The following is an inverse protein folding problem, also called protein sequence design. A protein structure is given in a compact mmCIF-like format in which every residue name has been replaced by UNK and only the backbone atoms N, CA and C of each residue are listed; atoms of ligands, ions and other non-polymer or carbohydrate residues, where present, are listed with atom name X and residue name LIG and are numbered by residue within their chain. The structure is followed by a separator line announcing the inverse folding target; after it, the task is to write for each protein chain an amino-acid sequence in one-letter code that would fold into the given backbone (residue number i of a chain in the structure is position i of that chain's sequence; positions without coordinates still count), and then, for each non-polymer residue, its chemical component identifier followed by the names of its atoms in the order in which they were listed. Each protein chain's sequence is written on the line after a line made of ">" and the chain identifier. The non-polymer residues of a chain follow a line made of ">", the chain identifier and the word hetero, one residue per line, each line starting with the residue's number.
data_IF_411821048796
#
_entry.id   IF_411821048796
#
_cell.length_a   1.000
_cell.length_b   1.000
_cell.length_c   1.000
_cell.angle_alpha   90.00
_cell.angle_beta   90.00
_cell.angle_gamma   90.00
#
_symmetry.space_group_name_H-M   'P 1'
#
loop_
_entity.id
_entity.type
_entity.pdbx_description
1 polymer ?
#
# COMPACT_ATOMS: atom_id res chain seq x y z
N UNK A 1 -10.00 -13.41 44.11
CA UNK A 1 -8.76 -12.04 44.02
C UNK A 1 -7.77 -12.01 43.15
N UNK A 2 -8.08 -11.75 42.21
CA UNK A 2 -7.47 -12.03 40.36
C UNK A 2 -6.36 -11.35 40.42
N UNK A 3 -5.15 -11.94 40.07
CA UNK A 3 -3.40 -11.52 39.53
C UNK A 3 -3.63 -11.90 38.07
N UNK A 4 -4.03 -10.58 37.44
CA UNK A 4 -3.94 -10.33 36.14
C UNK A 4 -2.63 -8.93 35.75
N UNK A 5 -1.64 -9.26 35.33
CA UNK A 5 -1.24 -8.16 34.48
C UNK A 5 0.48 -8.31 34.04
N UNK A 6 0.77 -9.64 33.62
CA UNK A 6 2.38 -9.67 33.37
C UNK A 6 2.00 -10.57 31.62
N UNK A 7 2.12 -10.13 31.15
CA UNK A 7 1.80 -10.40 29.41
C UNK A 7 2.44 -9.06 28.11
N UNK A 8 2.97 -9.13 27.38
CA UNK A 8 3.31 -8.76 26.38
C UNK A 8 3.96 -7.33 26.83
N UNK A 9 5.11 -6.91 26.79
CA UNK A 9 6.42 -6.56 25.99
C UNK A 9 7.40 -7.25 25.57
N UNK A 10 7.25 -8.22 24.76
CA UNK A 10 8.36 -8.50 23.99
C UNK A 10 7.47 -8.84 22.20
N UNK A 11 7.59 -7.85 21.51
CA UNK A 11 7.46 -7.47 20.56
C UNK A 11 8.15 -6.57 19.76
N UNK A 12 9.04 -6.63 18.71
CA UNK A 12 10.27 -6.04 18.06
C UNK A 12 11.86 -6.48 18.71
N UNK A 13 11.98 -7.71 18.09
CA UNK A 13 12.94 -7.70 17.78
C UNK A 13 13.58 -8.90 16.90
N UNK A 14 11.81 -9.74 16.49
CA UNK A 14 12.30 -10.95 15.36
C UNK A 14 11.66 -10.65 13.75
N UNK A 15 13.07 -10.28 12.98
CA UNK A 15 12.61 -10.29 11.65
C UNK A 15 13.35 -9.71 10.70
N UNK A 16 14.89 -8.90 11.70
CA UNK A 16 15.59 -8.32 10.68
C UNK A 16 16.52 -9.19 10.06
N UNK A 17 16.14 -10.20 9.41
CA UNK A 17 17.28 -11.29 8.66
C UNK A 17 17.43 -11.15 7.57
N UNK A 18 16.90 -10.99 6.89
CA UNK A 18 16.45 -11.02 4.61
C UNK A 18 17.16 -9.93 4.21
N UNK A 19 17.59 -8.90 4.80
CA UNK A 19 17.87 -7.29 3.78
C UNK A 19 19.39 -7.70 3.75
N UNK A 20 20.48 -8.75 3.58
CA UNK A 20 21.39 -8.95 3.91
C UNK A 20 21.94 -8.89 2.22
N UNK A 21 20.89 -9.04 1.93
CA UNK A 21 21.69 -8.76 -0.05
C UNK A 21 22.21 -7.51 -0.05
N UNK A 22 23.53 -7.59 -0.81
CA UNK A 22 23.80 -6.41 -1.33
C UNK A 22 23.22 -5.50 -2.14
N UNK A 23 21.58 -5.39 -2.08
CA UNK A 23 20.93 -4.32 -2.93
C UNK A 23 22.01 -3.15 -2.95
N UNK A 24 22.05 -2.16 -4.24
CA UNK A 24 23.09 -1.63 -4.17
C UNK A 24 21.91 -0.08 -3.42
N UNK A 25 22.93 0.32 -2.34
CA UNK A 25 22.69 0.91 -1.36
C UNK A 25 22.26 2.18 -2.27
N UNK A 26 20.56 2.88 -2.37
CA UNK A 26 20.32 3.98 -3.08
C UNK A 26 21.07 5.32 -3.21
N UNK A 27 21.77 5.07 -4.16
CA UNK A 27 22.19 5.92 -4.57
C UNK A 27 21.88 8.00 -4.07
N UNK A 28 21.90 8.54 -2.93
CA UNK A 28 21.15 9.98 -2.63
C UNK A 28 20.93 10.59 -3.72
N UNK A 29 21.56 10.89 -4.79
CA UNK A 29 20.93 11.52 -6.25
C UNK A 29 19.68 10.67 -6.91
N UNK A 30 19.13 9.10 -6.84
CA UNK A 30 18.20 9.18 -7.66
C UNK A 30 17.08 8.83 -7.13
N UNK A 31 17.01 10.66 -7.29
CA UNK A 31 15.60 11.20 -7.78
C UNK A 31 16.04 11.24 -9.49
N UNK A 32 15.10 10.24 -9.82
CA UNK A 32 15.02 10.93 -11.76
C UNK A 32 14.41 12.27 -12.10
N UNK A 33 15.22 13.02 -11.93
CA UNK A 33 13.71 14.25 -12.26
C UNK A 33 12.64 13.49 -12.64
N UNK A 34 11.78 13.71 -12.00
CA UNK A 34 10.75 13.08 -12.65
C UNK A 34 9.95 14.48 -13.43
N UNK A 35 9.26 14.22 -14.90
CA UNK A 35 8.83 15.65 -15.21
C UNK A 35 8.00 16.08 -14.71
N UNK A 36 6.95 16.91 -14.72
CA UNK A 36 6.42 17.34 -13.50
C UNK A 36 5.00 17.17 -13.66
N UNK A 37 4.85 16.07 -14.53
CA UNK A 37 3.42 15.39 -14.32
C UNK A 37 3.73 13.93 -13.81
N UNK A 38 4.72 13.36 -13.71
CA UNK A 38 5.27 12.44 -12.89
C UNK A 38 5.94 12.42 -11.61
N UNK A 39 5.55 13.47 -10.69
CA UNK A 39 5.86 13.63 -9.59
C UNK A 39 4.31 13.59 -8.52
N UNK A 40 3.63 12.96 -9.00
CA UNK A 40 2.34 12.85 -7.82
C UNK A 40 2.26 11.25 -8.45
N UNK A 41 2.45 10.14 -9.02
CA UNK A 41 2.11 9.05 -8.56
C UNK A 41 3.43 7.85 -8.37
N UNK A 42 3.15 7.47 -7.38
CA UNK A 42 4.19 6.41 -6.90
C UNK A 42 4.03 5.50 -7.79
N UNK A 43 5.25 4.56 -8.16
CA UNK A 43 5.51 3.60 -8.22
C UNK A 43 4.94 2.54 -7.88
N UNK A 44 5.15 1.37 -8.57
CA UNK A 44 4.47 -0.18 -7.88
C UNK A 44 5.05 -0.69 -6.49
N UNK A 45 6.46 -0.28 -6.59
CA UNK A 45 7.48 -1.05 -5.56
C UNK A 45 7.61 0.05 -4.64
N UNK A 46 7.26 1.11 -4.87
CA UNK A 46 7.04 2.55 -3.49
C UNK A 46 5.71 2.01 -2.54
N UNK A 47 4.93 2.05 -3.48
CA UNK A 47 3.55 1.81 -2.74
C UNK A 47 3.52 0.45 -1.87
N UNK A 48 3.95 -0.61 -2.90
CA UNK A 48 4.38 -1.95 -2.12
C UNK A 48 5.36 -1.74 -0.65
N UNK A 49 6.22 -1.39 -0.66
CA UNK A 49 6.98 -1.08 0.02
C UNK A 49 6.46 -0.36 1.42
N UNK A 50 5.58 1.04 1.33
CA UNK A 50 4.85 1.40 2.43
C UNK A 50 4.15 0.45 2.72
N UNK A 51 3.29 -0.06 2.43
CA UNK A 51 2.25 -1.22 2.81
C UNK A 51 3.19 -2.55 3.28
N UNK A 52 3.88 -2.97 3.14
CA UNK A 52 4.90 -3.78 3.85
C UNK A 52 5.17 -3.60 5.22
N UNK A 53 5.74 -2.00 5.27
CA UNK A 53 6.34 -1.72 6.61
C UNK A 53 5.50 -0.62 7.46
N UNK A 54 4.50 -0.52 7.07
CA UNK A 54 3.59 0.21 7.81
C UNK A 54 4.15 1.61 7.60
N UNK A 55 5.41 2.09 6.98
CA UNK A 55 5.48 3.58 6.73
C UNK A 55 5.22 4.42 6.10
N UNK A 56 4.72 5.78 7.21
CA UNK A 56 4.18 6.79 6.73
C UNK A 56 5.15 7.41 5.00
N UNK A 57 5.88 7.16 4.63
CA UNK A 57 7.19 7.47 3.48
C UNK A 57 7.60 5.50 3.04
N UNK A 58 7.57 5.47 1.49
CA UNK A 58 8.25 4.27 1.18
C UNK A 58 9.53 3.94 1.54
N UNK A 59 10.29 2.92 2.28
CA UNK A 59 11.51 2.67 2.67
C UNK A 59 11.98 2.22 1.54
N UNK A 60 13.27 3.02 1.34
CA UNK A 60 13.89 3.27 0.09
C UNK A 60 14.94 1.89 -0.05
N UNK A 61 15.15 1.53 0.58
CA UNK A 61 15.91 0.05 -0.01
C UNK A 61 15.51 -1.14 0.20
N UNK A 62 13.98 -1.10 0.72
CA UNK A 62 13.01 -2.20 0.50
C UNK A 62 12.23 -2.14 -0.70
N UNK A 63 12.14 -0.28 -1.61
CA UNK A 63 11.45 -0.18 -2.65
C UNK A 63 12.51 -0.37 -4.03
N UNK A 64 13.80 -0.60 -3.64
CA UNK A 64 15.22 -0.96 -4.27
C UNK A 64 14.95 -2.35 -4.79
N UNK A 65 14.76 -3.17 -3.40
CA UNK A 65 14.56 -4.30 -3.67
C UNK A 65 12.92 -5.36 -4.40
N UNK A 66 12.23 -4.52 -3.95
CA UNK A 66 11.06 -4.97 -4.35
C UNK A 66 10.83 -4.52 -6.18
N UNK A 67 11.12 -3.20 -6.64
CA UNK A 67 11.58 -2.52 -7.89
C UNK A 67 12.69 -4.12 -8.60
N UNK A 68 13.38 -4.29 -8.20
CA UNK A 68 14.75 -5.43 -9.25
C UNK A 68 13.50 -6.45 -8.77
N UNK A 69 13.03 -7.26 -8.12
CA UNK A 69 12.76 -8.67 -7.71
C UNK A 69 11.79 -9.03 -8.49
N UNK A 70 10.91 -7.72 -8.92
CA UNK A 70 9.71 -7.83 -9.79
C UNK A 70 10.30 -7.86 -11.30
N UNK A 71 11.30 -6.68 -11.33
CA UNK A 71 11.89 -6.75 -13.22
C UNK A 71 12.05 -8.50 -13.14
N UNK A 72 12.98 -9.56 -12.10
CA UNK A 72 13.56 -10.41 -12.51
C UNK A 72 12.66 -11.57 -12.53
N UNK A 73 11.64 -11.12 -11.59
CA UNK A 73 10.08 -12.47 -11.80
C UNK A 73 9.43 -12.14 -13.30
N UNK A 74 9.30 -10.74 -13.91
CA UNK A 74 8.96 -10.71 -14.82
C UNK A 74 9.04 -11.06 -16.37
N UNK A 75 11.23 -11.04 -16.10
CA UNK A 75 11.39 -11.32 -16.90
C UNK A 75 11.53 -12.65 -17.53
N UNK A 76 11.72 -13.51 -16.47
CA UNK A 76 11.56 -15.27 -16.33
C UNK A 76 10.64 -15.79 -16.23
N UNK A 77 9.46 -15.29 -16.12
CA UNK A 77 8.08 -14.91 -15.76
C UNK A 77 6.86 -14.21 -16.84
N UNK A 78 7.33 -14.30 -18.05
CA UNK A 78 6.02 -13.36 -18.84
C UNK A 78 4.60 -12.85 -18.42
N UNK A 79 4.10 -14.23 -18.62
CA UNK A 79 2.57 -14.73 -17.94
C UNK A 79 2.33 -13.40 -17.07
N UNK A 80 2.80 -12.80 -16.28
CA UNK A 80 2.40 -12.06 -14.75
C UNK A 80 3.28 -11.09 -15.61
N UNK A 81 3.63 -10.55 -16.87
CA UNK A 81 4.33 -9.26 -17.45
C UNK A 81 3.38 -7.70 -16.76
N UNK A 82 1.99 -8.23 -16.92
CA UNK A 82 1.38 -7.32 -17.10
C UNK A 82 0.11 -7.03 -16.12
N UNK A 83 0.44 -7.85 -14.99
CA UNK A 83 -0.35 -7.85 -13.54
C UNK A 83 0.74 -6.96 -12.50
N UNK A 84 0.16 -5.65 -11.74
CA UNK A 84 0.32 -4.78 -11.67
C UNK A 84 -0.21 -4.72 -10.29
N UNK A 85 0.66 -4.03 -8.93
CA UNK A 85 0.16 -3.85 -8.00
C UNK A 85 -0.99 -2.55 -8.34
N UNK A 86 -1.74 -2.87 -6.87
CA UNK A 86 -3.21 -2.01 -6.94
C UNK A 86 -3.35 -1.02 -6.33
N UNK A 87 -3.25 0.09 -5.62
CA UNK A 87 -3.22 0.95 -5.07
C UNK A 87 -3.73 0.67 -4.28
N UNK A 88 -4.77 0.55 -2.55
CA UNK A 88 -5.93 0.11 -1.83
C UNK A 88 -6.01 1.61 -1.33
N UNK A 89 -5.68 2.40 -1.19
CA UNK A 89 -6.22 3.86 -0.96
C UNK A 89 -4.91 5.29 -2.34
N UNK A 90 -5.53 6.42 -1.90
CA UNK A 90 -4.93 7.77 -2.51
C UNK A 90 -3.66 7.80 -1.78
N UNK A 91 -2.10 7.66 -2.15
CA UNK A 91 -1.35 8.42 -1.81
C UNK A 91 -1.34 9.94 -1.40
N UNK A 92 -0.86 10.52 -0.15
CA UNK A 92 -0.72 11.90 -0.20
C UNK A 92 -2.32 12.39 0.10
N UNK A 93 -3.54 11.42 0.28
CA UNK A 93 -4.67 11.73 0.43
C UNK A 93 -5.62 11.95 1.44
N UNK A 94 -6.03 12.58 2.48
CA UNK A 94 -7.04 11.94 3.21
C UNK A 94 -8.29 12.99 3.34
N UNK A 95 -9.33 12.27 4.17
CA UNK A 95 -10.95 12.63 3.91
C UNK A 95 -10.93 12.84 5.27
N UNK A 96 -11.74 14.58 5.37
CA UNK A 96 -12.17 15.16 6.59
C UNK A 96 -13.25 15.17 6.78
N UNK A 97 -14.33 14.81 8.18
CA UNK A 97 -15.37 15.77 7.96
C UNK A 97 -15.89 16.44 8.50
N UNK A 98 -15.02 17.44 9.18
CA UNK A 98 -14.89 18.69 9.64
C UNK A 98 -13.32 19.08 9.93
N UNK A 99 -12.88 20.10 9.06
CA UNK A 99 -11.11 20.24 8.99
C UNK A 99 -11.84 22.11 9.34
N UNK A 100 -10.58 22.84 10.80
CA UNK A 100 -11.25 24.33 10.65
C UNK A 100 -9.86 24.91 10.20
N UNK A 101 -9.79 26.30 9.93
CA UNK A 101 -8.87 26.67 9.41
C UNK A 101 -7.38 26.82 10.59
N UNK A 102 -7.78 27.04 11.70
CA UNK A 102 -6.39 26.34 12.98
C UNK A 102 -5.63 25.42 12.73
N UNK A 103 -6.92 23.86 12.39
CA UNK A 103 -6.43 22.73 12.49
C UNK A 103 -5.16 22.72 10.98
N UNK A 104 -5.93 23.59 9.72
CA UNK A 104 -5.24 23.56 8.53
C UNK A 104 -3.75 24.62 9.39
N UNK A 105 -3.34 25.29 9.50
CA UNK A 105 -2.26 26.29 10.50
C UNK A 105 -1.65 25.20 11.29
N UNK A 106 -2.51 24.65 12.06
CA UNK A 106 -1.38 23.33 12.94
C UNK A 106 -0.92 22.42 12.42
N UNK A 107 -1.43 21.47 11.20
CA UNK A 107 -0.86 21.13 10.10
C UNK A 107 0.07 20.98 9.28
N UNK A 108 -0.02 22.66 8.99
CA UNK A 108 1.17 23.23 8.57
C UNK A 108 2.09 23.31 8.91
N UNK A 109 2.18 23.47 10.28
CA UNK A 109 3.51 24.40 11.51
C UNK A 109 3.76 22.80 11.29
N UNK A 110 3.91 21.21 11.33
CA UNK A 110 4.28 20.30 10.88
C UNK A 110 5.21 19.50 9.84
N UNK A 111 5.69 19.04 10.14
CA UNK A 111 6.57 18.02 8.99
C UNK A 111 5.48 18.30 7.92
N UNK A 112 4.65 17.57 7.89
CA UNK A 112 3.71 17.01 6.97
C UNK A 112 3.40 18.38 5.97
N UNK A 113 2.89 19.30 6.08
CA UNK A 113 2.57 20.47 5.84
C UNK A 113 4.19 21.23 4.73
N UNK A 114 3.88 22.21 3.50
CA UNK A 114 2.52 23.10 3.87
C UNK A 114 1.62 21.71 3.03
N UNK A 115 0.27 22.15 3.59
CA UNK A 115 -1.14 21.56 2.10
C UNK A 115 -1.70 22.06 1.55
N UNK A 116 -1.89 21.84 0.62
CA UNK A 116 -2.79 22.42 -0.40
C UNK A 116 -4.02 21.57 -0.37
N UNK A 117 -5.52 23.25 0.17
CA UNK A 117 -6.88 22.60 0.39
C UNK A 117 -7.25 21.82 -1.21
N UNK A 118 -8.01 21.12 -1.61
CA UNK A 118 -8.86 21.19 -2.56
C UNK A 118 -10.15 20.51 -2.37
N UNK A 119 -11.04 21.83 -2.07
CA UNK A 119 -12.49 22.40 -1.39
C UNK A 119 -13.18 21.23 -2.86
N UNK A 120 -13.79 19.80 -2.57
CA UNK A 120 -14.75 19.20 -2.93
C UNK A 120 -15.85 19.56 -2.49
N UNK A 121 -16.91 20.08 -2.95
CA UNK A 121 -18.13 20.46 -2.18
C UNK A 121 -18.96 19.65 -2.81
N UNK A 122 -18.79 18.34 -2.26
CA UNK A 122 -20.19 17.55 -2.78
C UNK A 122 -21.38 17.44 -2.09
N UNK A 123 -22.29 18.14 -2.74
CA UNK A 123 -23.55 18.45 -2.47
C UNK A 123 -24.35 17.01 -2.90
N UNK A 124 -24.53 16.14 -2.30
CA UNK A 124 -25.28 15.38 -2.15
C UNK A 124 -26.78 15.59 -2.32
N UNK A 125 -27.69 15.99 -3.32
CA UNK A 125 -28.83 17.12 -3.56
C UNK A 125 -29.90 15.79 -2.76
N UNK A 126 -29.82 14.89 -1.56
CA UNK A 126 -31.00 14.20 -1.52
C UNK A 126 -31.61 13.99 -0.03
N UNK A 127 -30.91 14.80 0.93
CA UNK A 127 -31.38 15.14 2.35
C UNK A 127 -30.90 15.92 2.57
N UNK A 128 -31.72 17.15 3.34
CA UNK A 128 -31.35 18.69 4.15
C UNK A 128 -30.32 18.55 5.07
N UNK A 129 -29.50 17.67 4.99
CA UNK A 129 -27.92 17.83 5.64
C UNK A 129 -26.82 17.26 5.21
N UNK A 130 -26.50 19.04 4.28
CA UNK A 130 -25.11 18.57 3.27
C UNK A 130 -23.66 18.66 4.89
N UNK A 131 -23.22 16.98 4.17
CA UNK A 131 -21.93 16.92 4.41
C UNK A 131 -20.85 17.10 4.26
N UNK A 132 -20.09 18.70 4.50
CA UNK A 132 -19.14 19.05 3.96
C UNK A 132 -18.03 18.06 4.46
N UNK A 133 -17.46 17.43 3.07
CA UNK A 133 -16.61 16.41 3.49
C UNK A 133 -14.87 17.15 2.74
N UNK A 134 -14.04 17.37 3.00
CA UNK A 134 -13.20 17.86 2.82
C UNK A 134 -11.63 17.28 2.71
N UNK A 135 -11.05 16.95 1.03
CA UNK A 135 -9.94 16.26 1.31
C UNK A 135 -9.00 17.22 0.98
N UNK A 136 -7.90 16.92 1.54
CA UNK A 136 -6.26 17.61 1.63
C UNK A 136 -5.41 16.45 0.83
N UNK A 137 -4.61 17.21 -0.13
CA UNK A 137 -3.34 16.70 -0.69
C UNK A 137 -2.02 17.03 0.05
N UNK A 138 -1.24 16.27 0.97
CA UNK A 138 0.04 16.18 1.10
C UNK A 138 0.86 16.49 0.11
N UNK A 139 1.55 17.57 0.34
CA UNK A 139 2.88 17.41 -0.65
C UNK A 139 3.66 16.12 -0.92
N UNK A 140 3.54 15.25 0.39
CA UNK A 140 4.32 13.90 -0.27
C UNK A 140 3.42 13.33 -1.09
N UNK A 141 3.74 12.12 -0.88
CA UNK A 141 2.68 10.79 -1.31
C UNK A 141 2.36 9.43 -0.17
N UNK A 142 2.25 10.57 1.17
CA UNK A 142 2.11 9.82 2.57
C UNK A 142 1.36 8.50 2.58
N UNK A 143 1.54 7.74 3.12
CA UNK A 143 0.12 6.57 3.57
C UNK A 143 -0.24 7.19 4.14
N UNK A 144 -1.74 6.83 3.60
CA UNK A 144 -2.97 7.45 4.27
C UNK A 144 -3.49 6.95 5.79
N UNK A 145 -3.13 5.62 5.62
CA UNK A 145 -3.26 4.98 6.60
C UNK A 145 -1.92 4.98 8.16
N UNK A 146 -1.45 5.25 7.95
CA UNK A 146 -0.24 5.88 9.09
C UNK A 146 -0.32 7.39 9.25
N UNK A 147 -0.40 8.24 8.21
CA UNK A 147 -0.69 9.76 8.23
C UNK A 147 -1.41 10.06 9.08
N UNK A 148 -3.24 9.29 8.79
CA UNK A 148 -4.46 9.67 9.49
C UNK A 148 -4.19 9.74 10.93
N UNK A 149 -3.64 8.53 11.86
CA UNK A 149 -3.70 8.06 12.74
C UNK A 149 -2.48 8.95 13.51
N UNK A 150 -1.24 9.23 12.73
CA UNK A 150 0.13 10.46 13.31
C UNK A 150 -1.15 11.74 13.68
N UNK A 151 -1.82 11.97 12.55
CA UNK A 151 -2.52 13.89 12.81
C UNK A 151 -3.62 13.80 13.77
N UNK A 152 -4.33 12.23 14.12
CA UNK A 152 -5.36 12.39 15.31
C UNK A 152 -4.36 12.24 16.90
N UNK A 153 -3.24 11.09 16.66
CA UNK A 153 -2.22 11.14 17.97
C UNK A 153 -1.54 12.56 18.23
N UNK A 154 -1.02 13.10 17.10
CA UNK A 154 -0.21 14.88 17.75
C UNK A 154 -1.46 15.98 17.93
N UNK A 155 -2.59 15.79 16.98
CA UNK A 155 -2.71 17.30 17.21
C UNK A 155 -4.48 17.08 17.61
N UNK A 156 -4.60 15.88 17.52
CA UNK A 156 -6.24 15.15 17.91
C UNK A 156 -7.10 16.14 16.78
N UNK A 157 -6.50 15.80 15.63
CA UNK A 157 -7.50 15.70 14.00
C UNK A 157 -7.76 14.69 14.02
N UNK A 158 -8.90 13.92 13.49
CA UNK A 158 -9.76 13.11 12.75
C UNK A 158 -9.82 13.14 11.70
N UNK A 159 -9.13 12.05 10.75
CA UNK A 159 -9.31 11.88 9.11
C UNK A 159 -9.11 10.55 8.86
N UNK A 160 -9.91 10.33 7.67
CA UNK A 160 -9.93 9.01 7.08
C UNK A 160 -9.13 8.74 5.71
N UNK A 161 -8.14 7.94 5.52
CA UNK A 161 -7.72 7.30 3.93
C UNK A 161 -9.03 7.16 2.87
N UNK A 162 -8.91 8.27 1.99
CA UNK A 162 -9.49 8.00 0.69
C UNK A 162 -8.77 6.34 -0.25
N UNK A 163 -9.85 5.69 -0.06
CA UNK A 163 -9.73 4.39 -0.81
C UNK A 163 -9.84 4.33 -2.02
N UNK A 164 -9.22 3.79 -2.92
CA UNK A 164 -9.32 3.19 -4.23
C UNK A 164 -10.49 2.55 -4.52
N UNK A 165 -11.30 2.09 -5.27
CA UNK A 165 -12.43 0.96 -5.90
C UNK A 165 -12.19 0.85 -7.11
N UNK A 166 -11.33 0.78 -7.64
CA UNK A 166 -10.68 0.42 -9.04
C UNK A 166 -10.20 -1.18 -9.02
N UNK A 167 -11.22 -2.45 -9.18
CA UNK A 167 -10.46 -3.31 -9.16
C UNK A 167 -10.83 -4.40 -10.69
N UNK A 168 -9.28 -4.25 -11.40
CA UNK A 168 -10.09 -5.39 -12.69
C UNK A 168 -9.72 -6.99 -12.08
N UNK A 169 -9.46 -7.05 -11.17
CA UNK A 169 -9.21 -8.41 -10.56
C UNK A 169 -7.36 -9.02 -10.34
N UNK A 170 -6.67 -8.28 -11.73
CA UNK A 170 -5.27 -8.31 -11.40
C UNK A 170 -4.85 -7.32 -10.15
N UNK A 171 -4.01 -8.12 -9.41
CA UNK A 171 -3.14 -7.42 -8.20
C UNK A 171 -1.84 -7.78 -8.31
N UNK A 172 -0.40 -7.50 -7.69
CA UNK A 172 0.27 -7.92 -7.34
C UNK A 172 1.01 -7.47 -5.56
N UNK A 173 0.85 -8.58 -4.41
CA UNK A 173 1.56 -7.99 -3.10
C UNK A 173 2.61 -8.63 -2.94
N UNK A 174 2.98 -8.03 -1.76
CA UNK A 174 4.50 -8.48 -1.21
C UNK A 174 3.90 -8.87 -0.01
N UNK A 175 5.09 -9.92 0.50
CA UNK A 175 4.67 -10.55 2.15
C UNK A 175 6.22 -10.02 2.13
N UNK A 176 6.36 -9.02 3.28
CA UNK A 176 7.61 -8.69 3.81
C UNK A 176 8.47 -9.68 5.01
N UNK A 177 7.08 -10.43 5.37
CA UNK A 177 7.42 -11.75 6.44
C UNK A 177 8.62 -12.55 5.65
N UNK A 178 8.06 -13.31 4.46
CA UNK A 178 8.70 -14.21 3.97
C UNK A 178 9.31 -13.99 2.58
N UNK A 179 9.19 -12.90 2.44
CA UNK A 179 9.66 -11.99 1.49
C UNK A 179 9.44 -12.65 -0.15
N UNK A 180 8.16 -13.26 -0.10
CA UNK A 180 7.51 -13.59 -1.21
C UNK A 180 6.55 -12.99 -1.69
N UNK A 181 6.33 -13.09 -3.01
CA UNK A 181 5.71 -12.30 -4.11
C UNK A 181 4.06 -12.86 -4.88
N UNK A 182 3.35 -12.10 -4.42
CA UNK A 182 2.09 -12.89 -5.05
C UNK A 182 1.44 -12.34 -6.08
N UNK A 183 1.71 -12.86 -7.20
CA UNK A 183 1.13 -12.57 -8.33
C UNK A 183 -0.53 -13.40 -8.46
N UNK A 184 -1.97 -11.96 -9.21
CA UNK A 184 -3.03 -12.04 -9.14
C UNK A 184 -3.48 -11.96 -10.21
N UNK A 185 -4.04 -12.76 -10.91
CA UNK A 185 -4.92 -12.58 -12.25
C UNK A 185 -6.29 -12.96 -12.28
N UNK A 186 -6.91 -12.06 -12.10
CA UNK A 186 -8.84 -12.55 -12.49
C UNK A 186 -9.14 -12.60 -13.65
N UNK A 187 -10.40 -13.37 -13.52
CA UNK A 187 -10.94 -13.89 -15.25
C UNK A 187 -12.45 -13.97 -14.61
N UNK A 188 -13.04 -13.60 -15.50
CA UNK A 188 -15.52 -13.18 -15.34
C UNK A 188 -15.38 -11.90 -15.15
N UNK A 189 -16.18 -11.77 -14.23
CA UNK A 189 -17.51 -11.05 -14.29
C UNK A 189 -16.52 -9.93 -12.89
N UNK A 190 -15.31 -9.18 -13.16
CA UNK A 190 -14.19 -8.59 -12.37
C UNK A 190 -14.88 -7.46 -11.74
N UNK A 191 -16.13 -6.59 -12.05
CA UNK A 191 -16.70 -5.79 -11.33
C UNK A 191 -17.15 -5.37 -10.40
N UNK A 192 -17.36 -6.08 -9.41
CA UNK A 192 -17.71 -6.69 -7.93
C UNK A 192 -16.80 -7.85 -7.52
N UNK A 193 -16.75 -8.86 -7.89
CA UNK A 193 -15.61 -10.11 -7.72
C UNK A 193 -15.71 -10.83 -9.01
N UNK A 194 -14.62 -10.97 -9.48
CA UNK A 194 -14.31 -12.29 -10.21
C UNK A 194 -14.47 -13.30 -9.64
N UNK A 195 -15.17 -14.12 -10.99
CA UNK A 195 -15.34 -15.34 -10.92
C UNK A 195 -14.18 -16.61 -10.66
N UNK A 196 -13.15 -16.25 -10.83
CA UNK A 196 -11.54 -17.18 -11.00
C UNK A 196 -11.10 -15.81 -10.84
N UNK A 197 -10.24 -16.59 -10.18
CA UNK A 197 -8.43 -16.13 -9.57
C UNK A 197 -7.34 -16.99 -10.01
N UNK A 198 -6.02 -16.94 -11.07
CA UNK A 198 -4.88 -17.82 -10.67
C UNK A 198 -4.15 -17.01 -10.03
N UNK A 199 -3.57 -17.62 -8.84
CA UNK A 199 -2.37 -16.82 -8.31
C UNK A 199 -1.28 -17.35 -8.24
N UNK A 200 0.07 -16.79 -8.95
CA UNK A 200 1.43 -17.48 -8.83
C UNK A 200 2.36 -16.96 -7.65
N UNK A 201 2.98 -17.61 -6.69
CA UNK A 201 3.42 -17.49 -5.32
C UNK A 201 5.23 -17.58 -6.26
N UNK A 202 5.64 -16.60 -6.01
CA UNK A 202 7.08 -16.47 -6.29
C UNK A 202 8.13 -16.18 -5.15
N UNK A 203 9.08 -16.67 -4.81
CA UNK A 203 10.55 -16.08 -4.30
C UNK A 203 11.88 -15.77 -5.01
N UNK A 204 12.25 -14.48 -4.76
CA UNK A 204 13.42 -13.90 -5.37
C UNK A 204 14.53 -14.54 -4.33
N UNK A 205 15.93 -15.59 -4.84
CA UNK A 205 16.63 -15.48 -4.12
C UNK A 205 17.68 -14.50 -4.18
N UNK A 206 18.32 -14.06 -2.88
CA UNK A 206 19.36 -13.61 -2.22
C UNK A 206 20.85 -13.67 -3.14
N UNK A 207 20.84 -14.03 -4.67
CA UNK A 207 22.30 -14.48 -5.30
C UNK A 207 22.60 -13.24 -6.34
N UNK A 208 23.70 -13.06 -6.81
CA UNK A 208 24.15 -12.51 -7.60
C UNK A 208 22.78 -12.47 -8.98
N UNK A 209 22.65 -13.56 -9.49
CA UNK A 209 22.05 -13.78 -10.60
C UNK A 209 20.34 -13.63 -10.31
N UNK A 210 19.66 -13.38 -9.43
CA UNK A 210 18.11 -13.20 -8.64
C UNK A 210 17.36 -14.06 -9.35
N UNK A 211 17.71 -14.92 -8.74
CA UNK A 211 17.45 -16.11 -8.99
C UNK A 211 15.57 -16.88 -9.11
N UNK A 212 15.01 -16.75 -9.44
CA UNK A 212 13.73 -16.10 -9.62
C UNK A 212 12.63 -18.04 -9.14
N UNK A 213 11.79 -18.15 -7.72
CA UNK A 213 11.82 -19.59 -7.88
C UNK A 213 10.03 -19.49 -7.82
N UNK A 214 9.26 -20.55 -8.44
CA UNK A 214 8.05 -20.62 -8.35
C UNK A 214 7.62 -21.68 -7.64
N UNK A 215 7.23 -20.89 -5.95
CA UNK A 215 6.94 -21.74 -5.13
C UNK A 215 5.21 -22.45 -5.16
N UNK A 216 4.79 -21.79 -5.80
CA UNK A 216 3.00 -22.30 -6.22
C UNK A 216 2.62 -21.70 -7.26
N UNK A 217 2.04 -22.55 -7.87
CA UNK A 217 1.02 -21.77 -8.62
C UNK A 217 -0.56 -22.72 -8.64
N UNK A 218 -1.71 -21.98 -8.59
CA UNK A 218 -3.11 -22.33 -8.45
C UNK A 218 -3.95 -21.51 -9.00
N UNK A 219 -5.12 -21.95 -9.63
CA UNK A 219 -6.76 -21.36 -9.42
C UNK A 219 -7.51 -21.53 -8.25
N UNK A 220 -8.35 -20.31 -7.93
CA UNK A 220 -9.50 -20.45 -6.76
C UNK A 220 -11.09 -20.04 -7.90
N UNK A 221 -11.81 -20.77 -8.12
CA UNK A 221 -12.78 -20.63 -8.43
C UNK A 221 -14.09 -20.16 -7.50
N UNK A 222 -14.51 -19.13 -7.31
CA UNK A 222 -15.64 -18.40 -6.89
C UNK A 222 -16.95 -18.90 -7.05
N UNK A 223 -17.37 -19.92 -7.01
CA UNK A 223 -19.13 -20.68 -6.95
C UNK A 223 -20.11 -19.01 -6.01
N UNK A 224 -20.61 -19.28 -7.36
CA UNK A 224 -21.27 -17.79 -6.79
C UNK A 224 -22.80 -17.97 -5.56
N UNK A 225 -22.34 -17.13 -4.73
CA UNK A 225 -23.39 -17.00 -3.26
C UNK A 225 -22.69 -16.92 -1.96
N UNK A 226 -21.97 -18.66 -1.91
CA UNK A 226 -21.49 -18.98 -0.62
C UNK A 226 -20.50 -19.81 0.22
N UNK A 227 -19.22 -19.46 -0.87
CA UNK A 227 -18.60 -19.51 -0.17
C UNK A 227 -17.72 -18.84 0.77
N UNK A 228 -17.21 -18.59 1.71
CA UNK A 228 -16.28 -17.51 2.42
C UNK A 228 -14.72 -18.00 1.63
N UNK A 229 -14.14 -16.91 1.88
CA UNK A 229 -12.71 -16.48 1.26
C UNK A 229 -12.11 -16.99 1.97
N UNK A 230 -11.11 -18.12 1.31
CA UNK A 230 -9.96 -18.95 2.30
C UNK A 230 -9.14 -18.04 2.98
N UNK A 231 -9.41 -18.00 4.19
CA UNK A 231 -8.27 -17.47 5.31
C UNK A 231 -6.88 -18.01 5.28
N UNK A 232 -6.78 -18.87 4.77
CA UNK A 232 -5.54 -19.61 4.84
C UNK A 232 -4.65 -19.09 4.04
N UNK A 233 -5.04 -18.17 2.86
CA UNK A 233 -4.02 -17.52 1.89
C UNK A 233 -3.38 -16.27 2.72
N UNK A 234 -3.48 -16.06 3.59
CA UNK A 234 -3.16 -14.77 4.61
C UNK A 234 -1.57 -14.87 5.52
N UNK A 235 -1.00 -16.21 5.54
CA UNK A 235 -0.21 -16.91 5.83
C UNK A 235 1.17 -16.69 4.91
#
# INVERSE_FOLDING_TARGET
>A
MYAFNLFIFVMILLGAHSLDCNYPKGDSNFYVPMTRKAQFFLREAELMAMEATDSVLPNRQLTTKIRLDMEAIRAQFPIVRNITHRKKWAPGKLRFQSISPDDLRRINETEYGPIKIRHLNIRYRAVENTLNITYLNFPKLYNPLVLGPALLEMLGIESEPVMSIFRDGDDTIFNAETSNYIFVKGSGKCFISCEQKHFWLFMVKCNKNREVVLIKDYMVRYNTLDSPVPTDLFI
#
